data_IF_754106272217
#
_entry.id   IF_754106272217
#
_cell.length_a   1.000
_cell.length_b   1.000
_cell.length_c   1.000
_cell.angle_alpha   90.00
_cell.angle_beta   90.00
_cell.angle_gamma   90.00
#
_symmetry.space_group_name_H-M   'P 1'
#
loop_
_entity.id
_entity.type
_entity.pdbx_description
1 polymer ?
#
# COMPACT_ATOMS: atom_id res chain seq x y z
N UNK A 1 -30.33 70.67 11.18
CA UNK A 1 -30.04 69.74 9.31
C UNK A 1 -28.87 69.98 9.43
N UNK A 2 -27.61 69.33 9.44
CA UNK A 2 -26.33 69.33 9.38
C UNK A 2 -25.81 68.03 9.59
N UNK A 3 -24.88 67.41 8.53
CA UNK A 3 -24.50 66.04 8.32
C UNK A 3 -23.23 65.75 9.00
N UNK A 4 -23.31 64.91 9.73
CA UNK A 4 -22.04 64.30 10.22
C UNK A 4 -21.57 63.00 9.41
N UNK A 5 -20.41 63.05 8.70
CA UNK A 5 -19.69 62.82 7.57
C UNK A 5 -19.16 61.22 8.44
N UNK A 6 -19.61 59.95 8.18
CA UNK A 6 -18.57 58.87 8.40
C UNK A 6 -17.62 58.50 8.22
N UNK A 7 -16.37 58.41 8.49
CA UNK A 7 -14.98 58.26 8.51
C UNK A 7 -14.97 57.01 8.25
N UNK A 8 -14.60 56.72 6.65
CA UNK A 8 -13.96 55.63 5.77
C UNK A 8 -12.91 54.77 6.89
N UNK A 9 -13.52 53.89 7.94
CA UNK A 9 -11.99 53.07 8.88
C UNK A 9 -11.70 51.73 7.56
N UNK A 10 -11.04 51.71 7.43
CA UNK A 10 -9.63 50.56 6.42
C UNK A 10 -10.02 49.72 6.71
N UNK A 11 -10.03 48.54 5.89
CA UNK A 11 -10.56 46.98 6.55
C UNK A 11 -9.46 46.44 7.31
N UNK A 12 -9.56 45.95 8.47
CA UNK A 12 -8.86 45.33 9.16
C UNK A 12 -7.95 43.93 8.79
N UNK A 13 -6.63 43.80 8.52
CA UNK A 13 -6.22 42.49 7.77
C UNK A 13 -6.46 41.04 8.41
N UNK A 14 -7.22 40.49 7.70
CA UNK A 14 -7.45 38.88 8.00
C UNK A 14 -6.47 38.18 8.18
N UNK A 15 -6.39 37.11 9.01
CA UNK A 15 -5.29 35.89 8.95
C UNK A 15 -5.57 35.20 7.88
N UNK A 16 -4.88 35.47 6.82
CA UNK A 16 -4.63 34.63 5.72
C UNK A 16 -3.38 34.02 5.92
N UNK A 17 -2.35 34.21 6.52
CA UNK A 17 -1.13 33.45 6.59
C UNK A 17 -1.07 31.98 6.96
N UNK A 18 -2.34 31.74 7.63
CA UNK A 18 -1.82 30.12 8.47
C UNK A 18 -2.98 29.36 7.43
N UNK A 19 -3.81 29.62 6.46
CA UNK A 19 -4.41 28.48 5.67
C UNK A 19 -3.27 28.32 4.67
N UNK A 20 -2.98 29.27 4.04
CA UNK A 20 -2.06 28.64 2.85
C UNK A 20 -1.13 27.49 3.21
N UNK A 21 -0.22 27.59 3.85
CA UNK A 21 0.57 26.76 4.28
C UNK A 21 0.17 25.27 5.10
N UNK A 22 -0.93 25.29 5.68
CA UNK A 22 -1.99 23.75 5.97
C UNK A 22 -2.10 23.55 4.47
N UNK A 23 -3.05 24.26 3.59
CA UNK A 23 -3.41 23.51 2.67
C UNK A 23 -2.23 22.98 1.88
N UNK A 24 -1.08 23.56 1.60
CA UNK A 24 0.28 23.07 1.08
C UNK A 24 0.39 21.75 1.09
N UNK A 25 0.53 21.19 2.81
CA UNK A 25 1.25 20.37 3.55
C UNK A 25 0.37 19.35 3.43
N UNK A 26 -1.19 19.21 3.25
CA UNK A 26 -2.29 18.43 3.43
C UNK A 26 -2.21 18.09 1.12
N UNK A 27 -1.92 18.68 0.46
CA UNK A 27 -1.93 18.57 -0.85
C UNK A 27 -0.35 17.61 -1.17
N UNK A 28 0.34 18.06 -0.38
CA UNK A 28 2.02 17.29 -0.71
C UNK A 28 1.25 15.77 0.14
N UNK A 29 1.03 15.79 1.29
CA UNK A 29 0.41 14.58 2.04
C UNK A 29 0.06 13.63 0.84
N UNK A 30 -0.71 14.10 0.06
CA UNK A 30 -2.33 13.39 -0.16
C UNK A 30 -1.38 12.75 -2.04
N UNK A 31 -0.69 13.90 -2.41
CA UNK A 31 0.24 13.62 -3.83
C UNK A 31 0.89 12.23 -3.33
N UNK A 32 1.98 12.32 -2.26
CA UNK A 32 2.77 10.83 -1.60
C UNK A 32 2.07 10.02 -1.73
N UNK A 33 0.78 9.73 -0.83
CA UNK A 33 -0.14 8.85 -0.86
C UNK A 33 -0.90 8.13 -2.09
N UNK A 34 -1.08 9.22 -3.10
CA UNK A 34 -1.67 8.65 -4.57
C UNK A 34 -0.48 7.90 -5.38
N UNK A 35 0.62 8.59 -4.93
CA UNK A 35 1.98 7.82 -5.66
C UNK A 35 2.30 6.54 -5.26
N UNK A 36 2.62 6.62 -4.00
CA UNK A 36 2.81 5.05 -3.30
C UNK A 36 1.78 4.28 -3.88
N UNK A 37 0.55 4.37 -3.91
CA UNK A 37 -0.46 3.64 -4.32
C UNK A 37 -0.62 3.31 -5.84
N UNK A 38 -0.12 4.25 -6.84
CA UNK A 38 -0.10 3.74 -8.20
C UNK A 38 1.61 2.94 -8.26
N UNK A 39 2.42 3.01 -7.59
CA UNK A 39 3.88 2.31 -7.20
C UNK A 39 3.26 1.02 -6.93
N UNK A 40 2.90 1.40 -5.79
CA UNK A 40 1.82 -0.47 -5.44
C UNK A 40 0.90 -0.78 -6.50
N UNK A 41 0.31 -0.47 -7.04
CA UNK A 41 -1.02 -0.96 -7.87
C UNK A 41 0.35 -1.32 -9.53
N UNK A 42 0.83 -1.17 -9.77
CA UNK A 42 1.78 -1.50 -10.88
C UNK A 42 2.78 -2.37 -10.77
N UNK A 43 3.37 -2.00 -9.41
CA UNK A 43 4.57 -3.56 -9.35
C UNK A 43 3.43 -4.77 -8.91
N UNK A 44 2.41 -4.69 -8.31
CA UNK A 44 2.02 -5.57 -7.81
C UNK A 44 0.96 -6.49 -8.81
N UNK A 45 0.72 -5.51 -10.05
CA UNK A 45 0.18 -5.79 -11.70
C UNK A 45 1.46 -6.94 -12.05
N UNK A 46 2.32 -6.23 -12.38
CA UNK A 46 3.68 -6.55 -13.21
C UNK A 46 4.42 -7.77 -12.17
N UNK A 47 3.63 -7.84 -11.17
CA UNK A 47 3.81 -8.97 -10.07
C UNK A 47 3.04 -10.37 -10.89
N UNK A 48 2.21 -10.31 -10.50
CA UNK A 48 1.02 -10.58 -11.24
C UNK A 48 0.98 -11.69 -13.04
N UNK A 49 1.78 -10.06 -14.06
CA UNK A 49 1.68 -10.94 -15.65
C UNK A 49 2.78 -11.27 -15.51
N UNK A 50 4.05 -11.64 -14.59
CA UNK A 50 5.38 -11.99 -14.99
C UNK A 50 4.92 -13.82 -14.15
N UNK A 51 4.38 -13.75 -13.08
CA UNK A 51 3.34 -15.10 -12.30
C UNK A 51 2.58 -16.04 -13.41
N UNK A 52 1.67 -15.12 -14.58
CA UNK A 52 0.70 -15.72 -15.09
C UNK A 52 1.12 -15.86 -16.15
N UNK A 53 2.05 -14.88 -16.87
CA UNK A 53 2.57 -15.20 -18.06
C UNK A 53 3.66 -16.44 -18.11
N UNK A 54 4.57 -16.65 -16.82
CA UNK A 54 5.54 -17.82 -16.40
C UNK A 54 4.57 -19.01 -16.32
N UNK A 55 3.22 -19.35 -17.00
CA UNK A 55 2.72 -20.50 -17.58
C UNK A 55 3.33 -21.58 -18.56
N UNK A 56 4.59 -21.78 -18.45
CA UNK A 56 4.95 -22.84 -18.85
C UNK A 56 4.68 -24.44 -18.55
N UNK A 57 4.23 -24.76 -19.55
CA UNK A 57 3.83 -26.33 -19.56
C UNK A 57 4.62 -27.02 -20.40
N UNK A 58 5.82 -27.12 -19.99
CA UNK A 58 7.19 -28.27 -20.31
C UNK A 58 6.23 -30.22 -19.88
N UNK A 59 6.20 -30.40 -21.18
CA UNK A 59 6.02 -32.21 -21.01
C UNK A 59 6.88 -32.68 -20.35
N UNK A 60 7.38 -33.63 -19.73
CA UNK A 60 8.41 -34.53 -19.42
C UNK A 60 8.31 -35.76 -19.73
N UNK A 61 8.74 -36.03 -20.49
CA UNK A 61 8.58 -37.22 -21.09
C UNK A 61 9.25 -38.64 -20.09
N UNK A 62 8.61 -39.87 -19.74
CA UNK A 62 8.77 -40.77 -18.74
C UNK A 62 9.14 -42.04 -19.66
N UNK A 63 9.10 -42.35 -20.65
CA UNK A 63 9.66 -43.55 -21.17
C UNK A 63 9.14 -43.36 -22.98
N UNK A 64 10.03 -44.11 -23.73
CA UNK A 64 9.74 -44.11 -25.09
C UNK A 64 8.68 -44.12 -25.87
N UNK A 65 7.33 -44.25 -25.03
CA UNK A 65 6.04 -44.41 -25.99
C UNK A 65 5.36 -43.86 -24.43
N UNK A 66 5.50 -42.72 -23.75
CA UNK A 66 4.25 -42.73 -22.51
C UNK A 66 4.63 -41.52 -21.71
N UNK A 67 4.59 -40.47 -22.53
CA UNK A 67 4.78 -38.83 -22.10
C UNK A 67 3.18 -39.05 -20.92
N UNK A 68 3.65 -38.99 -19.24
CA UNK A 68 2.58 -38.59 -18.81
C UNK A 68 2.76 -36.94 -18.39
N UNK A 69 1.51 -36.02 -18.64
CA UNK A 69 1.76 -34.23 -18.42
C UNK A 69 1.65 -34.74 -16.95
N UNK A 70 3.25 -34.39 -16.43
CA UNK A 70 3.50 -33.82 -15.56
C UNK A 70 4.13 -32.18 -15.65
N UNK A 71 3.07 -31.80 -15.99
CA UNK A 71 2.46 -30.48 -15.97
C UNK A 71 2.67 -29.74 -14.50
N UNK A 72 3.45 -29.54 -13.88
CA UNK A 72 3.84 -28.49 -12.97
C UNK A 72 2.78 -27.26 -13.20
N UNK A 73 1.47 -27.09 -13.24
CA UNK A 73 0.23 -26.53 -13.34
C UNK A 73 1.03 -25.13 -12.77
N UNK A 74 0.87 -23.99 -12.41
CA UNK A 74 1.05 -22.85 -11.00
C UNK A 74 -0.51 -23.37 -10.74
N UNK A 75 -1.39 -23.87 -11.04
CA UNK A 75 -2.39 -23.95 -10.52
C UNK A 75 -2.76 -25.48 -9.36
N UNK A 76 -1.58 -26.08 -9.82
CA UNK A 76 -1.08 -27.47 -8.55
C UNK A 76 -0.52 -27.47 -7.36
N UNK A 77 0.36 -26.04 -7.26
CA UNK A 77 0.99 -25.83 -6.31
C UNK A 77 0.19 -24.28 -5.09
N UNK A 78 -0.06 -24.64 -4.51
CA UNK A 78 -1.12 -23.83 -4.08
C UNK A 78 -0.01 -22.79 -2.94
N UNK A 79 0.96 -22.60 -2.99
CA UNK A 79 1.64 -21.66 -2.56
C UNK A 79 1.80 -20.49 -3.81
N UNK A 80 2.02 -21.06 -5.12
CA UNK A 80 1.64 -19.70 -6.20
C UNK A 80 0.91 -18.98 -6.39
N UNK A 81 -1.06 -19.98 -6.12
CA UNK A 81 -2.33 -19.44 -6.34
C UNK A 81 -2.34 -18.54 -4.91
N UNK A 82 -2.24 -19.02 -3.72
CA UNK A 82 -1.96 -18.18 -3.08
C UNK A 82 -1.95 -16.80 -2.90
N UNK A 83 -0.10 -16.82 -3.60
CA UNK A 83 0.71 -15.30 -3.87
C UNK A 83 -0.31 -14.70 -5.50
N UNK A 84 -0.51 -14.75 -5.99
CA UNK A 84 -1.31 -14.74 -6.90
C UNK A 84 -2.48 -13.89 -6.87
N UNK A 85 -3.38 -14.76 -5.80
CA UNK A 85 -4.78 -14.46 -5.18
C UNK A 85 -4.48 -13.08 -4.26
N UNK A 86 -3.55 -13.13 -3.50
CA UNK A 86 -3.30 -12.38 -2.20
C UNK A 86 -2.36 -11.05 -3.27
N UNK A 87 -1.92 -11.22 -4.30
CA UNK A 87 -1.27 -9.84 -5.19
C UNK A 87 -2.74 -9.15 -6.30
N UNK A 88 -4.07 -10.37 -6.39
CA UNK A 88 -5.21 -9.87 -7.13
C UNK A 88 -5.78 -8.57 -6.00
N UNK A 89 -5.99 -8.90 -4.63
CA UNK A 89 -6.43 -8.50 -3.93
C UNK A 89 -6.19 -6.97 -3.54
N UNK A 90 -4.58 -7.36 -3.46
CA UNK A 90 -3.92 -5.78 -3.20
C UNK A 90 -4.34 -4.74 -4.45
N UNK A 91 -4.28 -5.45 -5.47
CA UNK A 91 -4.39 -5.04 -7.03
C UNK A 91 -5.95 -4.06 -6.77
N UNK A 92 -7.04 -4.31 -6.29
CA UNK A 92 -8.86 -4.18 -6.21
C UNK A 92 -8.49 -3.28 -5.13
N UNK A 93 -7.88 -3.60 -3.81
CA UNK A 93 -8.05 -2.76 -2.64
C UNK A 93 -7.24 -1.10 -3.25
N UNK A 94 -6.36 -1.40 -4.22
CA UNK A 94 -5.14 -0.13 -4.06
C UNK A 94 -6.38 0.89 -5.20
N UNK A 95 -7.14 -0.16 -6.18
CA UNK A 95 -8.20 0.95 -6.75
C UNK A 95 -8.83 1.39 -6.23
N UNK A 96 -9.94 0.46 -5.14
CA UNK A 96 -11.05 1.51 -4.51
C UNK A 96 -10.48 2.19 -3.73
N UNK A 97 -8.94 2.03 -3.43
CA UNK A 97 -8.37 2.74 -2.31
C UNK A 97 -7.81 4.12 -2.81
N UNK A 98 -7.09 4.69 -4.29
CA UNK A 98 -7.10 5.58 -4.86
C UNK A 98 -8.21 6.25 -5.16
N UNK A 99 -9.55 5.82 -5.60
CA UNK A 99 -11.21 6.30 -5.99
C UNK A 99 -11.42 7.20 -4.71
N UNK A 100 -11.21 6.80 -3.58
CA UNK A 100 -11.57 7.00 -2.15
C UNK A 100 -10.71 8.52 -1.69
N UNK A 101 -9.55 8.37 -2.22
CA UNK A 101 -8.53 9.31 -1.93
C UNK A 101 -8.88 10.51 -2.68
N UNK A 102 -8.88 10.55 -4.25
CA UNK A 102 -9.74 11.28 -5.29
C UNK A 102 -10.49 11.78 -4.84
N UNK A 103 -11.81 10.78 -4.47
CA UNK A 103 -13.02 11.76 -4.19
C UNK A 103 -12.77 12.37 -3.12
N UNK A 104 -11.93 12.33 -2.13
CA UNK A 104 -11.75 13.15 -0.89
C UNK A 104 -11.69 14.23 -1.20
N UNK A 105 -10.42 14.33 -2.43
CA UNK A 105 -9.96 16.11 -2.81
C UNK A 105 -11.12 16.61 -3.49
N UNK A 106 -11.51 16.09 -4.06
CA UNK A 106 -13.20 16.94 -5.07
C UNK A 106 -13.91 17.37 -3.98
N UNK A 107 -14.32 16.47 -2.62
CA UNK A 107 -15.12 16.72 -1.74
C UNK A 107 -14.60 16.70 -0.45
N UNK A 108 -13.94 18.20 -0.45
CA UNK A 108 -13.38 18.59 0.74
C UNK A 108 -14.23 18.47 2.41
N UNK A 109 -14.82 17.64 2.33
CA UNK A 109 -15.91 17.28 3.65
C UNK A 109 -14.33 16.94 4.60
N UNK A 110 -13.63 17.95 5.48
CA UNK A 110 -12.40 17.25 5.91
C UNK A 110 -12.41 15.33 5.90
N UNK A 111 -11.19 14.97 5.64
CA UNK A 111 -10.88 13.83 5.77
C UNK A 111 -11.18 13.21 6.97
N UNK A 112 -12.43 12.91 7.81
CA UNK A 112 -12.45 12.19 9.03
C UNK A 112 -11.53 11.24 9.29
N UNK A 113 -11.05 11.37 10.55
CA UNK A 113 -9.85 10.79 11.26
C UNK A 113 -10.35 9.26 11.37
N UNK A 114 -11.44 9.12 11.06
CA UNK A 114 -12.24 7.43 10.91
C UNK A 114 -11.78 6.34 9.77
N UNK A 115 -11.83 7.41 8.69
CA UNK A 115 -11.38 6.86 7.21
C UNK A 115 -9.68 6.23 7.49
N UNK A 116 -8.74 7.53 7.97
CA UNK A 116 -7.37 6.87 7.70
C UNK A 116 -7.22 6.28 8.39
N UNK A 117 -7.43 5.92 9.98
CA UNK A 117 -7.56 4.86 10.43
C UNK A 117 -7.82 3.65 10.11
N UNK A 118 -9.34 3.42 9.27
CA UNK A 118 -9.41 2.20 8.49
C UNK A 118 -8.69 2.10 7.74
N UNK A 119 -8.07 2.82 6.97
CA UNK A 119 -6.95 2.61 5.68
C UNK A 119 -5.48 1.83 6.35
N UNK A 120 -5.20 2.31 7.58
CA UNK A 120 -3.85 1.88 7.81
C UNK A 120 -4.15 0.65 8.59
N UNK A 121 -5.34 0.45 8.96
CA UNK A 121 -5.63 -1.08 9.36
C UNK A 121 -6.41 -2.23 8.14
N UNK A 122 -6.43 -1.81 7.09
CA UNK A 122 -6.30 -2.73 5.70
C UNK A 122 -5.33 -2.56 5.29
N UNK A 123 -4.50 -1.85 4.97
CA UNK A 123 -2.63 -2.01 4.37
C UNK A 123 -2.16 -2.85 5.43
N UNK A 124 -2.12 -2.69 6.60
CA UNK A 124 -1.76 -3.62 7.65
C UNK A 124 -2.14 -5.08 7.66
N UNK A 125 -3.47 -5.14 7.29
CA UNK A 125 -3.33 -6.73 6.77
C UNK A 125 -2.91 -6.86 5.89
N UNK A 126 -2.83 -6.35 4.53
CA UNK A 126 -2.59 -6.84 3.36
C UNK A 126 -1.13 -6.73 3.55
N UNK A 127 -0.05 -5.68 4.20
CA UNK A 127 1.16 -6.32 4.52
C UNK A 127 1.41 -7.44 4.90
N UNK A 128 0.96 -7.70 6.08
CA UNK A 128 0.40 -9.15 6.48
C UNK A 128 0.22 -10.49 5.37
N UNK A 129 -0.71 -10.55 4.73
CA UNK A 129 -1.30 -11.20 3.84
C UNK A 129 0.10 -11.11 2.71
N UNK A 130 0.38 -10.62 2.51
CA UNK A 130 1.52 -10.21 1.15
C UNK A 130 2.51 -10.82 1.93
N UNK A 131 2.87 -10.48 2.51
CA UNK A 131 4.47 -11.33 3.41
C UNK A 131 4.27 -12.41 3.61
N UNK A 132 2.91 -12.86 3.97
CA UNK A 132 2.86 -14.32 4.28
C UNK A 132 3.33 -15.02 2.60
N UNK A 133 2.05 -14.65 1.96
CA UNK A 133 2.13 -15.24 0.50
C UNK A 133 3.50 -15.62 -0.23
N UNK A 134 4.58 -14.27 0.10
CA UNK A 134 5.85 -14.08 -0.62
C UNK A 134 6.66 -15.14 0.10
N UNK A 135 6.33 -15.07 1.50
CA UNK A 135 7.38 -16.18 2.40
C UNK A 135 6.95 -17.78 1.80
N UNK A 136 5.62 -17.82 1.74
CA UNK A 136 5.37 -19.09 1.05
C UNK A 136 5.73 -19.71 -0.15
N UNK A 137 5.65 -18.92 -0.84
CA UNK A 137 5.96 -18.78 -2.62
C UNK A 137 7.45 -19.03 -2.71
N UNK A 138 8.61 -17.81 -1.52
CA UNK A 138 9.49 -18.39 -1.75
C UNK A 138 10.17 -19.77 -1.32
N UNK A 139 9.33 -20.07 0.32
CA UNK A 139 9.68 -20.77 0.19
C UNK A 139 9.83 -22.17 -0.51
N UNK A 140 9.08 -22.71 -1.03
CA UNK A 140 8.55 -23.06 -2.18
C UNK A 140 9.24 -23.36 -3.72
N UNK A 141 9.71 -22.14 -3.63
CA UNK A 141 11.03 -22.07 -4.92
C UNK A 141 12.02 -22.10 -4.25
N UNK A 142 12.54 -21.82 -2.84
CA UNK A 142 13.90 -22.10 -2.38
C UNK A 142 14.23 -23.82 -2.85
N UNK A 143 13.11 -24.37 -2.06
CA UNK A 143 13.10 -26.01 -1.95
C UNK A 143 13.75 -26.34 -3.70
N UNK A 144 13.13 -26.21 -4.50
CA UNK A 144 12.82 -26.18 -6.07
C UNK A 144 14.47 -26.03 -6.46
N UNK A 145 14.61 -24.87 -5.87
CA UNK A 145 16.49 -24.56 -6.68
C UNK A 145 17.64 -24.77 -5.99
N UNK A 146 17.19 -25.21 -4.42
CA UNK A 146 18.44 -25.95 -3.51
C UNK A 146 18.92 -27.26 -4.10
N UNK A 147 17.85 -28.08 -4.52
CA UNK A 147 17.62 -29.53 -4.56
C UNK A 147 18.66 -30.14 -3.47
N UNK A 148 18.96 -31.79 -3.63
CA UNK A 148 19.61 -32.38 -2.66
C UNK A 148 20.52 -33.19 -3.06
N UNK A 149 21.71 -32.97 -3.18
CA UNK A 149 22.98 -33.70 -3.79
C UNK A 149 22.97 -35.29 -2.91
N UNK A 150 22.65 -35.43 -1.56
CA UNK A 150 23.06 -36.29 -1.15
C UNK A 150 21.81 -37.27 -1.47
N UNK A 151 20.56 -36.95 -1.93
CA UNK A 151 19.64 -37.97 -2.60
C UNK A 151 18.97 -37.92 -3.80
N UNK A 152 20.32 -37.83 -4.48
CA UNK A 152 20.09 -38.00 -6.27
C UNK A 152 18.75 -36.76 -6.43
N UNK A 153 18.30 -36.52 -6.11
CA UNK A 153 16.90 -35.55 -6.48
C UNK A 153 18.02 -34.44 -7.55
N UNK A 154 17.45 -34.23 -8.61
CA UNK A 154 18.07 -33.19 -9.47
C UNK A 154 17.26 -31.47 -9.26
N UNK A 155 17.76 -31.11 -9.63
CA UNK A 155 17.31 -29.36 -9.14
C UNK A 155 15.97 -29.38 -9.70
N UNK A 156 15.07 -28.97 -9.31
CA UNK A 156 13.48 -28.93 -10.04
C UNK A 156 14.06 -27.26 -11.63
N UNK A 157 14.83 -26.20 -10.79
CA UNK A 157 15.23 -25.34 -11.20
C UNK A 157 15.84 -25.81 -12.57
N UNK A 158 16.90 -27.15 -12.82
CA UNK A 158 17.68 -27.35 -13.61
C UNK A 158 16.59 -27.65 -15.20
N UNK A 159 15.46 -28.08 -14.56
CA UNK A 159 14.42 -28.98 -15.51
C UNK A 159 13.32 -27.42 -16.26
N UNK A 160 13.35 -26.93 -15.31
CA UNK A 160 12.59 -25.40 -15.10
C UNK A 160 13.06 -24.20 -15.04
N UNK A 161 14.61 -23.84 -16.27
CA UNK A 161 15.48 -23.13 -15.71
C UNK A 161 14.58 -21.01 -16.09
N UNK A 162 13.44 -21.53 -17.54
CA UNK A 162 13.16 -20.16 -17.39
C UNK A 162 12.11 -19.91 -16.26
N UNK A 163 11.18 -20.59 -15.68
CA UNK A 163 10.14 -21.00 -14.91
C UNK A 163 10.47 -20.39 -13.29
N UNK A 164 12.24 -21.02 -13.36
CA UNK A 164 12.59 -20.52 -11.94
C UNK A 164 12.87 -19.39 -11.86
N UNK A 165 13.61 -18.66 -13.38
CA UNK A 165 13.82 -17.28 -13.36
C UNK A 165 12.89 -16.34 -12.87
N UNK A 166 11.87 -17.00 -13.30
CA UNK A 166 10.18 -15.89 -13.82
C UNK A 166 9.88 -15.72 -12.10
N UNK A 167 10.14 -17.15 -11.56
CA UNK A 167 9.24 -16.41 -10.04
C UNK A 167 10.06 -16.04 -9.28
N UNK A 168 11.90 -16.29 -9.50
CA UNK A 168 12.46 -15.05 -8.57
C UNK A 168 12.38 -13.94 -8.85
N UNK A 169 12.40 -13.41 -10.14
CA UNK A 169 11.68 -12.27 -10.78
C UNK A 169 10.66 -11.70 -9.95
N UNK A 170 9.12 -12.39 -10.36
CA UNK A 170 8.66 -12.17 -9.74
C UNK A 170 8.76 -11.97 -8.45
N UNK A 171 9.13 -12.90 -6.91
CA UNK A 171 8.97 -12.32 -6.31
C UNK A 171 9.68 -11.24 -5.56
N UNK A 172 11.04 -11.19 -6.52
CA UNK A 172 11.98 -9.62 -6.11
C UNK A 172 10.90 -8.62 -6.45
N UNK A 173 9.68 -8.52 -7.50
CA UNK A 173 9.47 -7.30 -7.58
C UNK A 173 7.66 -7.04 -6.66
N UNK A 174 7.90 -8.21 -6.03
CA UNK A 174 7.07 -8.39 -4.96
C UNK A 174 7.48 -7.55 -3.69
N UNK A 175 8.38 -7.63 -3.52
CA UNK A 175 9.07 -7.07 -1.81
C UNK A 175 9.18 -5.56 -2.50
N UNK A 176 8.64 -4.61 -3.82
CA UNK A 176 8.17 -3.22 -3.79
C UNK A 176 6.80 -3.13 -3.07
N UNK A 177 6.03 -3.65 -3.55
CA UNK A 177 4.66 -3.54 -2.90
C UNK A 177 4.67 -3.75 -1.82
N UNK A 178 5.51 -4.63 -1.07
CA UNK A 178 5.22 -4.78 0.73
C UNK A 178 6.41 -3.20 1.25
N UNK A 179 7.60 -3.39 0.70
CA UNK A 179 7.39 -1.60 0.90
C UNK A 179 6.96 -0.50 0.42
N UNK A 180 6.16 -0.45 -0.34
CA UNK A 180 5.26 0.68 -0.70
C UNK A 180 4.41 1.06 0.62
N UNK A 181 3.69 -0.25 1.02
CA UNK A 181 2.59 -0.70 2.12
C UNK A 181 3.72 0.24 3.51
N UNK A 182 4.68 -0.58 3.54
CA UNK A 182 5.40 0.14 4.58
C UNK A 182 5.22 2.07 4.97
N UNK A 183 5.81 2.34 3.66
CA UNK A 183 5.90 3.22 3.91
C UNK A 183 4.33 4.09 3.37
N UNK A 184 3.04 3.77 3.68
CA UNK A 184 1.78 4.35 3.26
C UNK A 184 1.38 3.98 4.93
N UNK A 185 1.48 3.23 5.45
CA UNK A 185 1.51 3.05 7.03
C UNK A 185 2.17 3.85 7.60
N UNK A 186 3.49 3.95 7.50
CA UNK A 186 4.26 5.22 8.16
C UNK A 186 4.04 6.65 8.01
N UNK A 187 3.62 6.92 6.67
CA UNK A 187 3.13 8.02 6.26
C UNK A 187 2.04 8.40 6.91
N UNK A 188 1.36 7.52 7.05
CA UNK A 188 -0.34 7.71 7.60
C UNK A 188 -0.42 7.52 9.10
N UNK A 189 0.78 6.89 9.81
CA UNK A 189 0.86 7.08 11.09
C UNK A 189 0.88 8.22 11.64
N UNK A 190 2.10 8.93 11.16
CA UNK A 190 2.94 10.37 11.15
C UNK A 190 1.91 11.32 11.36
N UNK A 191 1.40 11.09 9.89
CA UNK A 191 -0.10 12.27 9.69
C UNK A 191 -1.01 12.49 10.91
N UNK A 192 -1.41 10.77 11.36
CA UNK A 192 -2.80 10.46 12.47
C UNK A 192 -2.02 11.43 13.86
N UNK A 193 -0.75 10.99 14.07
CA UNK A 193 0.31 11.60 15.26
C UNK A 193 0.04 13.01 15.36
N UNK A 194 0.65 13.96 14.14
CA UNK A 194 0.84 15.14 14.12
C UNK A 194 -1.05 15.47 14.30
N UNK A 195 -1.79 15.00 14.08
CA UNK A 195 -3.31 15.52 14.01
C UNK A 195 -3.64 15.58 15.31
N UNK A 196 -3.73 14.12 16.16
CA UNK A 196 -3.86 14.20 17.70
C UNK A 196 -3.36 15.02 18.48
N UNK A 197 -1.91 15.24 18.37
CA UNK A 197 -1.21 16.46 18.58
C UNK A 197 -1.71 17.37 19.21
N UNK A 198 -2.09 17.97 17.20
CA UNK A 198 -2.70 18.83 17.35
C UNK A 198 -4.06 19.81 18.07
N UNK A 199 -4.98 18.23 18.13
CA UNK A 199 -6.47 18.46 18.24
C UNK A 199 -5.89 18.39 20.45
N UNK A 200 -5.24 17.78 20.46
CA UNK A 200 -4.47 17.66 22.22
C UNK A 200 -4.23 18.73 22.10
N UNK A 201 -3.23 20.05 21.70
CA UNK A 201 -3.08 21.13 22.23
C UNK A 201 -4.15 22.19 21.70
N UNK A 202 -4.99 21.99 21.42
CA UNK A 202 -6.21 22.74 21.35
C UNK A 202 -6.84 22.50 22.14
N UNK A 203 -7.45 21.34 22.86
CA UNK A 203 -8.23 21.00 23.78
C UNK A 203 -7.58 21.62 24.85
N UNK A 204 -5.70 21.77 24.87
CA UNK A 204 -5.43 22.50 26.42
C UNK A 204 -5.46 23.47 26.05
N UNK A 205 -5.36 24.16 25.17
CA UNK A 205 -5.56 25.83 25.08
C UNK A 205 -7.38 26.15 25.53
N UNK A 206 -7.62 25.66 24.57
CA UNK A 206 -9.25 25.79 25.06
C UNK A 206 -9.72 25.88 26.59
N UNK A 207 -8.94 24.73 27.16
CA UNK A 207 -9.40 24.60 28.89
C UNK A 207 -8.22 25.75 29.74
N UNK A 208 -7.10 25.78 28.70
CA UNK A 208 -6.83 26.93 29.99
C UNK A 208 -7.11 28.87 29.46
N UNK A 209 -7.58 28.72 28.38
CA UNK A 209 -8.86 30.25 28.05
C UNK A 209 -9.67 29.94 28.84
N UNK A 210 -10.21 29.00 29.25
CA UNK A 210 -11.11 29.35 30.15
C UNK A 210 -11.16 29.11 31.86
N UNK A 211 -10.34 29.11 32.45
CA UNK A 211 -10.38 29.51 34.06
C UNK A 211 -11.51 30.64 34.38
N UNK A 212 -12.19 30.07 35.27
CA UNK A 212 -12.98 31.42 35.92
C UNK A 212 -12.01 32.31 36.13
N UNK A 213 -13.20 33.65 36.52
CA UNK A 213 -12.32 34.22 37.09
C UNK A 213 -12.38 34.38 38.52
N UNK A 214 -11.12 34.57 38.97
CA UNK A 214 -11.33 34.51 40.57
C UNK A 214 -11.59 36.25 41.07
N UNK A 215 -12.74 35.77 41.18
CA UNK A 215 -13.16 37.62 42.33
C UNK A 215 -13.10 37.12 43.37
N UNK A 216 -11.93 38.46 43.67
CA UNK A 216 -11.27 38.46 45.08
C UNK A 216 -12.20 39.64 45.05
#
# INVERSE_FOLDING_TARGET
MTSITPTLESPVPTPEYKDSANIGGLRNHLLVDVVLRVILFATALVAIIIMVTSKQTQMIPVASSLAIPEAAKFSQIPAFTYYVAALSVACLYSIITCVLTVFSVVKPKGSSKKLLVHFIILDSLLLGILAAATGAAGAVGYIGYRGNSHTRRNKVCDVYASFCSHITVSLSVSLFPSVALLHLIWHSVIVLAKRDLEQRRRYMCAKVGHGPPTKL
#
